data_IF_229706135893
#
_entry.id   IF_229706135893
#
_cell.length_a   1.000
_cell.length_b   1.000
_cell.length_c   1.000
_cell.angle_alpha   90.00
_cell.angle_beta   90.00
_cell.angle_gamma   90.00
#
_symmetry.space_group_name_H-M   'P 1'
#
loop_
_entity.id
_entity.type
_entity.pdbx_description
1 polymer ?
#
# COMPACT_ATOMS: atom_id res chain seq x y z
N UNK A 1 15.81 -3.42 -11.21
CA UNK A 1 14.99 -2.32 -10.98
C UNK A 1 15.92 -1.09 -10.46
N UNK A 2 15.67 -1.77 -8.66
CA UNK A 2 16.53 -1.38 -7.64
C UNK A 2 17.62 -0.66 -7.60
N UNK A 3 18.67 -1.20 -8.34
CA UNK A 3 20.16 -0.72 -8.86
C UNK A 3 19.78 1.11 -9.17
N UNK A 4 19.13 1.21 -10.59
CA UNK A 4 19.12 2.63 -10.98
C UNK A 4 18.38 3.74 -9.88
N UNK A 5 17.41 3.30 -8.97
CA UNK A 5 17.17 4.18 -8.22
C UNK A 5 18.07 4.32 -6.81
N UNK A 6 18.77 3.40 -6.20
CA UNK A 6 19.72 3.50 -5.71
C UNK A 6 21.00 4.56 -6.13
N UNK A 7 21.08 4.19 -7.61
CA UNK A 7 22.20 5.25 -7.98
C UNK A 7 21.61 6.65 -7.67
N UNK A 8 20.48 7.03 -9.08
CA UNK A 8 19.56 8.23 -8.68
C UNK A 8 19.59 8.68 -7.53
N UNK A 9 19.47 8.41 -5.93
CA UNK A 9 19.61 9.17 -5.07
C UNK A 9 21.03 8.79 -4.54
N UNK A 10 21.81 7.85 -4.50
CA UNK A 10 23.40 8.57 -4.02
C UNK A 10 24.09 9.39 -5.01
N UNK A 11 23.33 9.64 -6.44
CA UNK A 11 23.81 11.14 -7.02
C UNK A 11 23.41 12.38 -6.68
N UNK A 12 22.87 12.22 -5.33
CA UNK A 12 21.99 13.64 -5.18
C UNK A 12 20.67 14.03 -5.96
N UNK A 13 19.98 13.06 -6.80
CA UNK A 13 18.85 13.78 -7.56
C UNK A 13 17.77 13.72 -6.66
N UNK A 14 17.13 13.14 -5.65
CA UNK A 14 16.44 13.46 -5.04
C UNK A 14 16.74 14.15 -3.66
N UNK A 15 15.78 15.51 -4.13
CA UNK A 15 15.90 16.62 -3.34
C UNK A 15 15.59 16.30 -1.66
N UNK A 16 16.61 16.66 -0.92
CA UNK A 16 16.21 16.60 0.52
C UNK A 16 17.03 15.37 1.17
N UNK A 17 16.92 15.14 2.64
CA UNK A 17 17.28 14.07 3.25
C UNK A 17 16.30 13.21 3.60
N UNK A 18 16.72 12.32 3.21
CA UNK A 18 15.42 10.74 3.14
C UNK A 18 16.46 9.92 4.05
N UNK A 19 15.45 8.97 4.84
CA UNK A 19 15.25 7.86 5.49
C UNK A 19 15.51 6.16 4.86
N UNK A 20 14.50 6.96 3.81
CA UNK A 20 14.17 5.83 2.51
C UNK A 20 13.38 6.67 1.41
N UNK A 21 13.98 6.40 0.14
CA UNK A 21 13.46 6.71 -1.16
C UNK A 21 12.61 5.50 -1.69
N UNK A 22 11.24 5.64 -2.02
CA UNK A 22 10.20 5.18 -2.82
C UNK A 22 9.74 5.65 -3.80
N UNK A 23 9.73 4.30 -4.82
CA UNK A 23 9.61 4.95 -6.07
C UNK A 23 7.89 4.16 -5.95
N UNK A 24 7.18 5.10 -6.38
CA UNK A 24 5.87 4.32 -6.62
C UNK A 24 5.69 4.25 -8.64
N UNK A 25 4.82 3.39 -9.07
CA UNK A 25 5.28 3.32 -10.90
C UNK A 25 3.88 2.50 -10.74
N UNK A 26 3.18 3.25 -12.36
CA UNK A 26 2.09 2.21 -12.96
C UNK A 26 2.59 1.38 -13.72
N UNK A 27 3.95 1.11 -14.34
CA UNK A 27 4.63 -0.31 -15.05
C UNK A 27 4.57 -1.04 -14.55
N UNK A 28 4.36 -2.32 -15.05
CA UNK A 28 4.54 -3.55 -14.81
C UNK A 28 6.09 -3.95 -14.38
N UNK A 29 6.30 -4.03 -13.72
CA UNK A 29 7.85 -4.26 -12.70
C UNK A 29 7.81 -6.35 -13.00
N UNK A 30 7.02 -7.34 -13.13
CA UNK A 30 7.13 -8.20 -13.52
C UNK A 30 7.47 -7.97 -14.66
N UNK A 31 7.95 -9.89 -15.20
CA UNK A 31 8.97 -9.91 -16.38
C UNK A 31 7.20 -10.73 -16.92
N UNK A 32 7.61 -10.85 -18.73
CA UNK A 32 6.79 -11.92 -19.13
C UNK A 32 6.44 -12.88 -18.53
N UNK A 33 7.19 -13.29 -17.54
CA UNK A 33 7.31 -15.09 -17.06
C UNK A 33 6.94 -15.35 -16.00
N UNK A 34 6.80 -13.46 -15.29
CA UNK A 34 6.83 -13.86 -13.34
C UNK A 34 5.95 -12.38 -13.46
N UNK A 35 4.73 -12.58 -13.29
CA UNK A 35 4.09 -11.29 -12.87
C UNK A 35 3.62 -10.73 -11.29
N UNK A 36 3.87 -11.83 -10.47
CA UNK A 36 4.14 -11.42 -9.22
C UNK A 36 4.97 -10.96 -8.32
N UNK A 37 5.75 -10.31 -8.99
CA UNK A 37 6.65 -9.24 -8.37
C UNK A 37 5.99 -7.76 -8.62
N UNK A 38 4.96 -7.28 -7.96
CA UNK A 38 4.59 -5.66 -7.91
C UNK A 38 5.12 -4.83 -6.67
N UNK A 39 7.01 -5.34 -5.73
CA UNK A 39 7.18 -4.28 -5.56
C UNK A 39 8.66 -5.00 -5.46
N UNK A 40 9.77 -4.71 -4.54
CA UNK A 40 10.71 -4.55 -4.11
C UNK A 40 11.77 -3.38 -3.26
N UNK A 41 12.61 -3.82 -2.36
CA UNK A 41 12.79 -3.33 -1.52
C UNK A 41 14.77 -3.85 -1.08
N UNK A 42 14.97 -2.97 -0.81
CA UNK A 42 16.56 -3.14 0.20
C UNK A 42 16.34 -3.79 1.05
N UNK A 43 16.46 -4.87 1.98
CA UNK A 43 16.11 -5.10 2.87
C UNK A 43 17.44 -4.60 4.25
N UNK A 44 16.49 -4.55 5.03
CA UNK A 44 17.44 -3.70 6.58
C UNK A 44 18.02 -2.61 6.32
N UNK A 45 17.76 -1.70 5.24
CA UNK A 45 18.85 -0.43 4.39
C UNK A 45 18.37 0.73 4.83
N UNK A 46 16.93 1.12 5.90
CA UNK A 46 16.41 2.09 6.12
C UNK A 46 17.52 2.74 7.15
N UNK A 47 17.93 4.47 6.23
CA UNK A 47 19.14 5.06 6.86
C UNK A 47 20.56 4.90 6.79
N UNK A 48 20.28 3.89 5.22
CA UNK A 48 21.84 3.51 4.49
C UNK A 48 21.86 4.40 3.19
N UNK A 49 22.71 4.05 2.34
CA UNK A 49 22.97 4.80 0.92
C UNK A 49 22.05 4.12 0.09
N UNK A 50 21.85 2.67 0.81
CA UNK A 50 21.02 1.46 0.22
C UNK A 50 19.85 1.60 0.43
N UNK A 51 18.91 2.75 0.92
CA UNK A 51 17.47 2.44 1.26
C UNK A 51 16.70 3.06 0.34
N UNK A 52 15.92 1.64 -0.25
CA UNK A 52 15.54 2.36 -1.59
C UNK A 52 14.72 1.09 -1.52
N UNK A 53 13.04 1.56 -2.06
CA UNK A 53 12.13 0.68 -2.23
C UNK A 53 11.18 1.03 -3.52
N UNK A 54 10.76 0.31 -4.13
CA UNK A 54 9.97 0.83 -5.56
C UNK A 54 8.65 -0.46 -5.47
N UNK A 55 7.85 0.08 -6.06
CA UNK A 55 5.99 -0.50 -6.20
C UNK A 55 4.91 0.04 -7.04
N UNK A 56 4.01 -1.18 -7.76
CA UNK A 56 3.47 -0.89 -7.95
C UNK A 56 2.12 -0.20 -7.83
N UNK A 57 1.65 1.11 -8.56
CA UNK A 57 0.43 1.81 -7.72
C UNK A 57 -0.29 2.30 -9.25
N UNK A 58 -1.70 1.91 -9.31
CA UNK A 58 -2.34 2.52 -10.47
C UNK A 58 -3.32 4.01 -9.77
N UNK A 59 -2.54 4.65 -11.02
CA UNK A 59 -2.95 6.28 -10.43
C UNK A 59 -4.56 6.63 -10.11
N UNK A 60 -4.49 6.75 -8.69
CA UNK A 60 -5.74 7.71 -8.39
C UNK A 60 -6.66 6.29 -7.61
N UNK A 61 -6.11 4.88 -7.77
CA UNK A 61 -6.77 3.74 -7.13
C UNK A 61 -6.17 3.52 -5.71
N UNK A 62 -5.05 4.26 -5.52
CA UNK A 62 -4.09 3.81 -4.32
C UNK A 62 -4.18 1.97 -4.10
N UNK A 63 -4.40 1.32 -4.84
CA UNK A 63 -3.72 0.04 -4.72
C UNK A 63 -2.20 -0.46 -4.44
N UNK A 64 -1.36 0.38 -4.52
CA UNK A 64 -0.63 -0.02 -4.05
C UNK A 64 0.05 0.32 -2.38
N UNK A 65 -0.75 0.99 -1.53
CA UNK A 65 -0.71 0.97 -0.71
C UNK A 65 0.15 -0.03 0.59
N UNK A 66 -0.51 -1.39 0.19
CA UNK A 66 -0.29 -2.45 0.93
C UNK A 66 1.34 -3.13 0.24
N UNK A 67 1.27 -2.66 -0.91
CA UNK A 67 3.18 -3.00 -1.24
C UNK A 67 3.43 -1.87 -1.01
N UNK A 68 3.74 -0.78 -0.77
CA UNK A 68 4.22 0.72 -0.53
C UNK A 68 4.58 0.14 0.81
N UNK A 69 3.41 -0.17 1.89
CA UNK A 69 3.42 -0.66 3.27
C UNK A 69 4.87 -2.41 3.63
N UNK A 70 4.61 -2.98 2.61
CA UNK A 70 4.82 -4.24 3.03
C UNK A 70 6.80 -4.09 2.42
N UNK A 71 6.64 -3.68 1.48
CA UNK A 71 8.40 -2.89 0.85
C UNK A 71 9.07 -2.28 1.85
N UNK A 72 8.51 -1.33 2.56
CA UNK A 72 8.92 -0.56 3.48
C UNK A 72 9.12 -1.31 4.89
N UNK A 73 8.38 -2.29 5.23
CA UNK A 73 8.63 -3.22 6.19
C UNK A 73 9.81 -3.86 5.99
N UNK A 74 10.19 -4.51 4.62
CA UNK A 74 11.40 -4.61 4.32
C UNK A 74 12.75 -3.73 4.59
N UNK A 75 12.37 -2.53 4.43
CA UNK A 75 13.64 -1.91 4.31
C UNK A 75 14.16 -2.06 5.92
N UNK A 76 12.90 -1.60 6.88
CA UNK A 76 13.01 -1.79 8.11
C UNK A 76 13.85 -3.31 8.73
N UNK A 77 14.05 -4.21 7.78
CA UNK A 77 14.59 -5.59 8.26
C UNK A 77 13.26 -6.44 8.27
N UNK A 78 12.28 -6.38 8.28
CA UNK A 78 11.22 -7.69 8.37
C UNK A 78 11.26 -8.73 7.25
N UNK A 79 11.81 -9.95 7.27
CA UNK A 79 11.51 -10.81 6.48
C UNK A 79 10.29 -11.04 6.31
N UNK A 80 9.64 -11.69 5.32
CA UNK A 80 8.58 -12.59 5.05
C UNK A 80 7.98 -13.06 6.02
N UNK A 81 6.62 -13.29 6.66
CA UNK A 81 6.03 -14.17 7.61
C UNK A 81 6.00 -15.49 7.17
N UNK A 82 7.29 -16.33 7.43
CA UNK A 82 7.07 -17.92 6.54
C UNK A 82 7.76 -18.62 8.19
N UNK A 83 7.55 -18.71 9.51
CA UNK A 83 7.95 -19.20 10.48
C UNK A 83 7.17 -19.82 10.65
N UNK A 84 6.96 -20.99 11.88
CA UNK A 84 6.05 -21.64 12.73
C UNK A 84 5.20 -20.85 13.32
N UNK A 85 6.03 -19.70 14.05
CA UNK A 85 5.32 -18.99 14.83
C UNK A 85 4.02 -17.55 13.93
N UNK A 86 4.40 -17.35 12.51
CA UNK A 86 4.10 -16.55 11.79
C UNK A 86 4.14 -17.14 10.56
N UNK A 87 3.13 -18.34 10.21
CA UNK A 87 2.60 -19.07 8.86
C UNK A 87 2.71 -17.65 7.91
N UNK A 88 3.02 -18.10 7.18
CA UNK A 88 2.66 -17.65 5.56
C UNK A 88 0.50 -17.40 5.39
N UNK A 89 0.18 -18.91 5.48
CA UNK A 89 -1.25 -19.21 5.71
C UNK A 89 -1.87 -17.73 6.21
N UNK A 90 -1.30 -17.25 7.30
CA UNK A 90 -2.37 -15.84 7.81
C UNK A 90 -2.22 -15.11 7.34
N UNK A 91 -1.72 -14.77 6.32
CA UNK A 91 -1.98 -13.54 5.52
C UNK A 91 -1.88 -12.08 6.11
N UNK A 92 -0.83 -11.78 7.24
CA UNK A 92 -0.24 -10.49 7.65
C UNK A 92 0.57 -10.35 6.22
N UNK A 93 0.46 -8.84 6.39
CA UNK A 93 1.48 -7.62 5.41
C UNK A 93 2.33 -8.36 4.92
N UNK A 94 3.25 -9.17 5.99
CA UNK A 94 5.03 -10.16 4.64
C UNK A 94 4.57 -10.93 4.24
N UNK A 95 3.17 -11.47 3.66
CA UNK A 95 2.27 -12.91 2.99
C UNK A 95 1.85 -11.86 1.87
N UNK A 96 1.66 -12.29 0.78
CA UNK A 96 1.05 -12.34 -0.54
C UNK A 96 -0.46 -12.99 -0.20
N UNK A 97 -0.79 -13.94 0.65
CA UNK A 97 -1.99 -14.37 0.71
C UNK A 97 -2.59 -13.65 1.21
N UNK A 98 -4.13 -13.33 1.22
CA UNK A 98 -5.48 -12.74 1.35
C UNK A 98 -5.97 -13.45 2.96
N UNK A 99 -5.32 -12.82 3.90
CA UNK A 99 -5.69 -13.14 5.41
C UNK A 99 -6.83 -11.91 5.56
N UNK A 100 -7.29 -11.63 5.12
CA UNK A 100 -8.45 -10.89 5.23
C UNK A 100 -8.22 -9.61 6.01
N UNK A 101 -8.10 -9.14 7.76
CA UNK A 101 -7.75 -7.97 7.98
C UNK A 101 -6.42 -8.24 8.42
N UNK A 102 -5.83 -9.03 8.68
CA UNK A 102 -4.68 -9.19 8.84
C UNK A 102 -3.55 -9.34 7.82
N UNK A 103 -4.30 -8.48 6.49
CA UNK A 103 -2.84 -7.50 5.84
C UNK A 103 -2.55 -6.42 5.97
N UNK A 104 -3.22 -5.75 6.95
CA UNK A 104 -3.07 -4.34 7.33
C UNK A 104 -2.56 -4.08 8.92
N UNK A 105 -2.21 -5.43 9.27
CA UNK A 105 -1.02 -5.57 9.99
C UNK A 105 -0.04 -6.35 10.06
N UNK A 106 0.99 -5.61 10.92
CA UNK A 106 2.17 -6.43 11.17
C UNK A 106 2.10 -7.77 11.39
N UNK A 107 2.68 -9.02 11.24
CA UNK A 107 2.72 -10.07 12.48
C UNK A 107 3.83 -9.93 13.79
N UNK A 108 3.82 -10.54 14.78
CA UNK A 108 4.25 -10.88 16.03
C UNK A 108 5.98 -10.72 15.56
N UNK A 109 6.23 -11.31 14.73
CA UNK A 109 7.49 -11.46 13.69
C UNK A 109 8.38 -10.86 13.07
N UNK A 110 7.44 -9.82 12.35
CA UNK A 110 7.50 -8.84 11.46
C UNK A 110 7.88 -7.90 12.54
N UNK A 111 7.11 -7.42 13.59
CA UNK A 111 7.48 -6.34 14.99
C UNK A 111 8.71 -6.87 15.62
N UNK A 112 9.08 -7.80 16.00
CA UNK A 112 9.93 -8.08 16.34
C UNK A 112 11.30 -8.30 15.19
N UNK A 113 11.31 -8.59 14.71
CA UNK A 113 12.40 -8.43 13.25
C UNK A 113 12.50 -6.53 13.03
N UNK A 114 11.66 -6.10 12.84
CA UNK A 114 11.74 -4.44 12.79
C UNK A 114 12.04 -3.39 14.06
N UNK A 115 11.85 -3.79 15.24
CA UNK A 115 12.26 -3.53 16.56
C UNK A 115 13.75 -3.55 16.68
N UNK A 116 14.07 -5.46 16.82
CA UNK A 116 15.54 -5.44 16.69
C UNK A 116 16.45 -4.55 15.55
N UNK A 117 15.79 -4.59 14.44
CA UNK A 117 16.62 -3.32 13.17
C UNK A 117 16.72 -1.78 13.78
N UNK A 118 15.46 -1.74 14.52
CA UNK A 118 15.16 -0.24 14.77
C UNK A 118 16.47 0.13 16.17
N UNK A 119 16.37 -0.68 16.80
CA UNK A 119 16.98 -0.09 18.20
C UNK A 119 18.59 -0.20 18.06
N UNK A 120 19.27 -0.37 16.52
CA UNK A 120 20.67 -1.01 16.59
C UNK A 120 20.85 0.40 15.28
N UNK A 121 20.04 0.87 15.06
CA UNK A 121 20.05 2.54 14.33
C UNK A 121 20.59 3.75 15.31
N UNK A 122 21.34 4.73 14.51
CA UNK A 122 21.82 5.60 15.49
C UNK A 122 20.61 6.73 15.68
N UNK A 123 20.28 7.17 16.94
CA UNK A 123 19.08 7.88 17.08
C UNK A 123 18.88 9.37 15.63
N UNK A 124 19.64 9.64 14.94
CA UNK A 124 19.87 10.48 14.27
C UNK A 124 18.84 9.89 12.71
N UNK A 125 19.08 8.59 12.92
CA UNK A 125 17.87 7.41 11.92
C UNK A 125 16.59 7.68 12.28
N UNK A 126 16.16 8.18 13.40
CA UNK A 126 14.52 7.78 13.81
C UNK A 126 14.33 9.25 14.29
N UNK A 127 15.33 10.26 14.58
CA UNK A 127 15.14 11.44 15.69
C UNK A 127 14.03 12.76 13.90
N UNK A 128 13.04 12.55 14.01
CA UNK A 128 12.30 13.48 13.41
C UNK A 128 12.59 15.08 13.22
N UNK A 129 13.73 15.37 12.22
CA UNK A 129 14.29 16.46 11.41
C UNK A 129 12.75 17.26 10.28
N UNK A 130 12.36 16.42 9.99
CA UNK A 130 11.49 17.66 9.23
C UNK A 130 10.40 18.09 9.75
N UNK A 131 10.54 20.08 9.73
CA UNK A 131 9.98 20.59 9.70
C UNK A 131 8.45 20.60 9.05
N UNK A 132 8.19 20.10 8.20
CA UNK A 132 7.01 19.86 7.67
C UNK A 132 6.81 18.15 7.77
N UNK A 133 5.28 18.20 8.26
CA UNK A 133 4.76 17.12 8.14
C UNK A 133 3.41 17.06 7.63
N UNK A 134 3.72 16.08 6.19
CA UNK A 134 2.26 15.94 5.33
C UNK A 134 1.37 15.15 5.43
N UNK A 135 1.10 14.37 6.70
CA UNK A 135 0.10 14.08 6.98
C UNK A 135 -0.97 15.08 7.92
N UNK A 136 -0.46 15.78 8.69
CA UNK A 136 -0.83 17.24 8.99
C UNK A 136 -1.45 17.78 8.09
N UNK A 137 -0.81 18.38 7.18
CA UNK A 137 -1.52 19.23 6.10
C UNK A 137 -2.43 18.60 4.96
N UNK A 138 -2.40 17.32 4.84
CA UNK A 138 -3.25 16.28 4.23
C UNK A 138 -4.08 15.25 5.09
N UNK A 139 -5.25 16.26 5.64
CA UNK A 139 -6.05 15.21 6.21
C UNK A 139 -7.24 14.50 5.67
N UNK A 140 -6.86 14.90 4.77
CA UNK A 140 -8.38 14.04 3.22
C UNK A 140 -7.78 12.58 2.77
N UNK A 141 -8.45 11.62 3.83
CA UNK A 141 -8.36 10.14 3.09
C UNK A 141 -8.37 10.15 1.82
N UNK A 142 -7.94 8.42 1.00
CA UNK A 142 -8.03 8.62 -0.14
C UNK A 142 -9.66 8.66 -0.26
N UNK A 143 -10.62 8.06 0.71
CA UNK A 143 -12.40 7.62 -0.22
C UNK A 143 -13.13 8.72 0.14
N UNK A 144 -12.07 9.97 0.58
CA UNK A 144 -13.27 10.96 0.72
C UNK A 144 -13.37 12.01 -0.28
N UNK A 145 -12.42 11.53 -1.38
CA UNK A 145 -12.20 12.37 -2.84
C UNK A 145 -12.41 11.61 -3.80
N UNK A 146 -12.01 10.04 -4.13
CA UNK A 146 -12.23 9.11 -5.10
C UNK A 146 -14.04 9.22 -4.85
N UNK A 147 -14.19 9.41 -5.65
CA UNK A 147 -15.99 8.39 -6.27
C UNK A 147 -15.72 6.94 -6.54
N UNK A 148 -16.74 5.96 -5.98
CA UNK A 148 -16.41 4.71 -6.03
C UNK A 148 -16.87 4.32 -7.30
N UNK A 149 -17.63 4.73 -8.57
CA UNK A 149 -17.81 4.58 -9.79
C UNK A 149 -16.53 5.37 -10.57
N UNK A 150 -15.62 6.34 -10.01
CA UNK A 150 -14.38 6.28 -10.48
C UNK A 150 -13.53 5.41 -10.35
N UNK A 151 -13.32 4.56 -9.10
CA UNK A 151 -12.54 4.13 -8.81
C UNK A 151 -13.05 2.79 -9.51
N UNK A 152 -14.14 2.14 -9.63
CA UNK A 152 -14.65 1.01 -9.99
C UNK A 152 -14.23 0.80 -11.96
N UNK A 153 -14.11 2.74 -12.89
CA UNK A 153 -13.61 2.36 -14.03
C UNK A 153 -12.27 2.26 -13.94
N UNK A 154 -11.67 2.77 -13.12
CA UNK A 154 -9.94 2.75 -13.24
C UNK A 154 -8.93 0.86 -12.50
N UNK A 155 -10.28 0.41 -11.76
CA UNK A 155 -9.88 -1.04 -10.89
C UNK A 155 -10.20 -2.55 -12.14
N UNK A 156 -11.31 -1.39 -13.36
CA UNK A 156 -12.03 -2.53 -14.26
C UNK A 156 -11.03 -2.34 -15.45
N UNK A 157 -10.24 -1.13 -15.23
CA UNK A 157 -9.56 -0.64 -16.65
C UNK A 157 -10.63 -0.52 -17.92
N UNK A 158 -11.60 0.33 -18.03
CA UNK A 158 -12.57 0.92 -18.64
C UNK A 158 -12.11 2.58 -19.41
N UNK A 159 -12.70 2.05 -21.09
CA UNK A 159 -12.40 3.09 -21.82
C UNK A 159 -13.32 4.31 -21.19
N UNK A 160 -12.66 5.45 -21.52
CA UNK A 160 -13.65 6.67 -21.02
C UNK A 160 -15.09 6.83 -21.49
N UNK A 161 -15.95 7.44 -21.43
CA UNK A 161 -17.22 7.36 -21.43
C UNK A 161 -17.68 6.14 -21.06
N UNK A 162 -17.37 4.45 -20.88
CA UNK A 162 -18.33 3.83 -20.64
C UNK A 162 -18.81 3.98 -19.14
N UNK A 163 -20.02 3.38 -18.83
CA UNK A 163 -21.25 3.53 -17.11
C UNK A 163 -20.39 2.29 -16.79
N UNK A 164 -20.28 2.49 -15.56
CA UNK A 164 -20.33 1.53 -14.65
C UNK A 164 -20.76 1.51 -13.24
N UNK A 165 -20.98 0.51 -12.29
CA UNK A 165 -21.60 0.65 -11.07
C UNK A 165 -20.71 0.24 -10.25
N UNK A 166 -21.10 0.99 -8.83
CA UNK A 166 -20.68 0.61 -7.87
C UNK A 166 -21.36 0.34 -7.13
N UNK A 167 -21.57 -0.99 -6.13
CA UNK A 167 -21.91 -1.25 -5.03
C UNK A 167 -21.30 -1.23 -4.13
N UNK A 168 -21.46 -1.27 -2.88
CA UNK A 168 -21.18 -1.36 -1.52
C UNK A 168 -21.17 -3.12 -1.33
N UNK A 169 -20.48 -3.56 -0.50
CA UNK A 169 -20.81 -4.71 0.15
C UNK A 169 -20.10 -5.16 1.38
N UNK A 170 -20.42 -6.09 2.27
CA UNK A 170 -19.98 -6.42 3.20
C UNK A 170 -18.49 -6.11 3.54
N UNK A 171 -18.00 -6.07 4.88
CA UNK A 171 -16.72 -5.38 5.19
C UNK A 171 -15.50 -4.96 4.25
N UNK A 172 -15.87 -3.85 3.65
CA UNK A 172 -15.45 -2.39 3.25
C UNK A 172 -14.84 -2.96 2.05
N UNK A 173 -15.79 -3.53 0.95
CA UNK A 173 -15.77 -3.96 -0.63
C UNK A 173 -16.97 -3.32 -0.93
N UNK A 174 -16.44 -3.44 -2.28
CA UNK A 174 -17.76 -2.68 -3.32
C UNK A 174 -17.43 -3.53 -4.22
N UNK A 175 -18.40 -4.32 -5.13
CA UNK A 175 -18.85 -4.80 -6.17
C UNK A 175 -19.09 -3.82 -7.59
N UNK A 176 -18.33 -3.90 -8.50
CA UNK A 176 -17.49 -2.99 -9.34
C UNK A 176 -18.39 -4.09 -11.03
N UNK A 177 -19.19 -3.40 -11.39
CA UNK A 177 -20.20 -3.77 -12.70
C UNK A 177 -19.99 -3.29 -14.04
N UNK A 178 -19.22 -3.75 -15.11
CA UNK A 178 -19.78 -3.24 -16.62
C UNK A 178 -20.69 -2.76 -16.84
N UNK A 179 -21.38 -1.58 -17.08
CA UNK A 179 -23.01 -1.48 -17.74
C UNK A 179 -22.91 -1.87 -19.32
N UNK A 180 -21.75 -1.82 -20.06
CA UNK A 180 -21.89 -1.88 -21.25
C UNK A 180 -22.33 -3.40 -22.21
N UNK A 181 -22.14 -4.42 -21.14
CA UNK A 181 -22.08 -5.44 -21.78
C UNK A 181 -22.72 -6.60 -20.54
N UNK A 182 -23.95 -6.72 -21.29
CA UNK A 182 -25.29 -7.69 -20.74
C UNK A 182 -24.43 -9.10 -19.90
N UNK A 183 -24.34 -9.38 -18.57
CA UNK A 183 -23.60 -10.81 -18.83
C UNK A 183 -22.23 -10.50 -18.08
N UNK A 184 -21.31 -8.92 -18.39
CA UNK A 184 -20.06 -9.09 -17.59
C UNK A 184 -19.87 -9.16 -16.47
N UNK A 185 -18.47 -9.94 -15.92
CA UNK A 185 -18.12 -10.25 -14.39
C UNK A 185 -18.33 -9.16 -14.25
N UNK A 186 -19.17 -8.82 -12.41
CA UNK A 186 -18.74 -7.81 -11.93
C UNK A 186 -17.52 -8.51 -11.18
N UNK A 187 -16.95 -7.66 -10.66
CA UNK A 187 -15.97 -7.79 -9.69
C UNK A 187 -15.85 -7.13 -8.51
N UNK A 188 -15.37 -7.86 -7.57
CA UNK A 188 -15.37 -7.27 -6.02
C UNK A 188 -14.19 -6.96 -5.79
N UNK A 189 -14.24 -5.55 -4.87
CA UNK A 189 -12.99 -4.85 -4.91
C UNK A 189 -12.64 -3.94 -3.69
N UNK A 190 -11.30 -3.68 -2.72
CA UNK A 190 -11.77 -3.27 -1.44
C UNK A 190 -12.17 -2.10 -2.08
N UNK A 191 -12.42 -1.04 -0.81
CA UNK A 191 -13.22 -0.05 -0.76
C UNK A 191 -11.71 0.91 -0.26
N UNK A 192 -11.53 2.33 -0.32
CA UNK A 192 -10.39 3.18 0.19
C UNK A 192 -10.90 3.20 1.58
N UNK A 193 -9.85 4.25 2.66
CA UNK A 193 -9.85 4.21 3.52
C UNK A 193 -10.60 5.94 3.39
N UNK A 194 -11.66 5.98 4.22
CA UNK A 194 -12.49 6.97 3.93
C UNK A 194 -14.11 6.69 3.38
N UNK A 195 -13.86 6.10 2.50
CA UNK A 195 -15.56 5.55 1.76
C UNK A 195 -16.45 4.93 2.81
N UNK A 196 -17.37 5.84 2.64
CA UNK A 196 -19.04 5.42 2.85
C UNK A 196 -19.08 3.87 2.71
N UNK A 197 -19.30 3.20 3.57
CA UNK A 197 -19.94 1.55 3.64
C UNK A 197 -21.25 1.45 4.37
N UNK A 198 -22.03 2.21 5.24
CA UNK A 198 -22.75 2.36 5.63
C UNK A 198 -23.68 3.86 5.72
N UNK A 199 -25.01 4.29 6.28
CA UNK A 199 -24.98 5.64 6.57
C UNK A 199 -23.89 5.67 7.88
N UNK A 200 -23.45 7.17 8.07
CA UNK A 200 -22.57 7.17 8.70
C UNK A 200 -21.22 6.40 9.41
N UNK A 201 -20.87 5.43 8.80
CA UNK A 201 -19.95 4.81 8.59
C UNK A 201 -18.75 4.87 7.77
N UNK A 202 -17.85 4.44 7.55
CA UNK A 202 -16.92 4.43 6.61
C UNK A 202 -15.61 3.87 6.94
N UNK A 203 -15.05 3.57 5.87
CA UNK A 203 -14.17 2.21 5.86
C UNK A 203 -12.32 2.86 6.49
N UNK A 204 -11.58 1.77 7.10
CA UNK A 204 -10.83 2.09 7.65
C UNK A 204 -9.93 0.75 8.08
N UNK A 205 -8.88 0.82 7.21
CA UNK A 205 -7.73 -0.61 7.28
C UNK A 205 -9.02 -1.90 7.18
N UNK A 206 -9.77 -2.36 6.07
CA UNK A 206 -11.09 -3.27 6.04
C UNK A 206 -12.09 -3.11 6.67
N UNK A 207 -12.50 -2.35 8.00
CA UNK A 207 -13.59 -1.95 8.86
C UNK A 207 -14.29 -0.93 8.51
N UNK A 208 -15.62 -1.48 8.51
CA UNK A 208 -16.72 -0.53 8.45
C UNK A 208 -17.05 -0.24 9.85
N UNK A 209 -17.01 0.85 10.11
CA UNK A 209 -17.83 1.11 11.13
C UNK A 209 -17.24 3.28 11.15
N UNK A 210 -17.28 3.67 12.50
CA UNK A 210 -17.38 5.05 13.15
C UNK A 210 -15.77 5.34 13.77
N UNK A 211 -15.31 5.64 12.57
CA UNK A 211 -14.00 6.34 12.87
C UNK A 211 -13.66 7.49 13.17
N UNK A 212 -12.92 7.96 14.04
CA UNK A 212 -11.87 8.92 14.43
C UNK A 212 -11.07 9.16 13.33
N UNK A 213 -11.65 10.16 12.29
CA UNK A 213 -10.07 10.58 11.16
C UNK A 213 -9.45 11.54 11.97
N UNK A 214 -7.86 11.78 12.17
CA UNK A 214 -7.28 12.66 12.49
C UNK A 214 -7.20 13.53 11.31
N UNK A 215 -8.35 14.91 11.49
CA UNK A 215 -8.01 15.94 11.17
C UNK A 215 -6.53 16.75 11.61
#
# INVERSE_FOLDING_TARGET
MLNGLQQYKNQGKVPGHHDVVYLATALDMGTKQDRSIVGLANVASACRSSAVAEGEDTPHTYDGVNTMAHELAHTLGSPHDQTPECPWAKGYLMSYVDGGLNKFKLSPCSEKSIRSYVQFQSEDCFRVQSSRNYNREHRKFPGQYVRAQYLCKKLLRLPQGKKVTAKESANCKMKCCNRANWGAPCKTYPMLDGMQCAKGKTCKRGVCGTHQWLN
#
